data_IF_611488177753
#
_entry.id   IF_611488177753
#
_cell.length_a   1.000
_cell.length_b   1.000
_cell.length_c   1.000
_cell.angle_alpha   90.00
_cell.angle_beta   90.00
_cell.angle_gamma   90.00
#
_symmetry.space_group_name_H-M   'P 1'
#
loop_
_entity.id
_entity.type
_entity.pdbx_description
1 polymer ?
#
# COMPACT_ATOMS: atom_id res chain seq x y z
N UNK A 1 -1.69 -0.66 16.69
CA UNK A 1 -0.83 -0.16 17.05
C UNK A 1 -0.28 0.82 15.57
N UNK A 2 0.32 1.98 15.39
CA UNK A 2 0.48 2.13 14.05
C UNK A 2 1.55 1.17 13.83
N UNK A 3 2.46 0.74 14.44
CA UNK A 3 3.87 -0.37 13.42
C UNK A 3 2.92 -1.87 13.19
N UNK A 4 1.97 -1.76 13.94
CA UNK A 4 1.20 -3.47 12.95
C UNK A 4 0.75 -2.89 11.99
N UNK A 5 0.20 -2.00 11.75
CA UNK A 5 -0.91 -1.50 10.38
C UNK A 5 0.37 -1.32 9.57
N UNK A 6 1.80 -0.52 9.67
CA UNK A 6 3.04 -0.51 8.82
C UNK A 6 3.93 -1.90 8.36
N UNK A 7 3.82 -2.77 9.81
CA UNK A 7 4.64 -4.11 9.20
C UNK A 7 3.77 -4.66 8.40
N UNK A 8 2.05 -4.57 8.33
CA UNK A 8 1.60 -5.53 7.80
C UNK A 8 1.30 -5.22 6.21
N UNK A 9 1.63 -3.81 5.92
CA UNK A 9 1.51 -3.09 4.56
C UNK A 9 2.66 -3.53 3.57
N UNK A 10 3.88 -3.23 4.49
CA UNK A 10 5.33 -3.60 4.09
C UNK A 10 5.62 -5.14 3.55
N UNK A 11 4.82 -6.05 4.65
CA UNK A 11 5.09 -7.59 4.25
C UNK A 11 4.02 -8.26 4.01
N UNK A 12 2.98 -7.57 3.66
CA UNK A 12 1.67 -8.36 2.80
C UNK A 12 0.92 -7.63 1.29
N UNK A 13 1.64 -6.07 1.13
CA UNK A 13 0.61 -5.68 0.08
C UNK A 13 2.04 -5.26 -0.59
N UNK A 14 2.93 -4.49 0.03
CA UNK A 14 4.11 -4.59 -0.84
C UNK A 14 5.17 -5.28 -1.59
N UNK A 15 5.21 -6.37 -1.49
CA UNK A 15 5.67 -7.04 -2.07
C UNK A 15 4.87 -7.83 -3.17
N UNK A 16 3.40 -7.48 -3.66
CA UNK A 16 2.79 -7.79 -4.45
C UNK A 16 3.44 -7.05 -5.57
N UNK A 17 3.06 -7.48 -6.85
CA UNK A 17 3.37 -6.72 -8.14
C UNK A 17 2.80 -5.17 -8.46
N UNK A 18 3.36 -4.24 -9.09
CA UNK A 18 3.21 -2.84 -9.15
C UNK A 18 1.80 -2.61 -9.90
N UNK A 19 1.71 -3.64 -10.62
CA UNK A 19 0.02 -3.82 -11.50
C UNK A 19 -0.75 -4.38 -10.74
N UNK A 20 -1.03 -4.33 -9.42
CA UNK A 20 -1.63 -5.04 -8.87
C UNK A 20 -2.79 -4.10 -7.97
N UNK A 21 -3.71 -4.47 -8.46
CA UNK A 21 -4.53 -3.11 -8.61
C UNK A 21 -5.60 -3.49 -6.96
N UNK A 22 -5.44 -2.39 -6.07
CA UNK A 22 -5.97 -2.40 -4.73
C UNK A 22 -7.62 -1.57 -4.23
N UNK A 23 -8.63 -2.33 -4.12
CA UNK A 23 -9.68 -2.11 -4.13
C UNK A 23 -10.05 -1.57 -2.30
N UNK A 24 -9.33 -0.31 -2.30
CA UNK A 24 -9.96 0.56 -0.77
C UNK A 24 -10.96 0.42 -0.50
N UNK A 25 -11.34 0.30 1.17
CA UNK A 25 -12.92 0.25 1.12
C UNK A 25 -13.26 1.71 1.12
N UNK A 26 -12.75 3.07 1.12
CA UNK A 26 -13.01 3.89 0.73
C UNK A 26 -12.33 4.36 -0.89
N UNK A 27 -12.52 5.73 -1.01
CA UNK A 27 -12.18 6.06 -2.14
C UNK A 27 -12.27 5.34 -3.62
N UNK A 28 -11.49 5.72 -4.51
CA UNK A 28 -11.03 5.34 -5.79
C UNK A 28 -10.36 3.98 -6.05
N UNK A 29 -10.04 2.98 -6.44
CA UNK A 29 -9.26 1.95 -7.07
C UNK A 29 -7.55 3.02 -7.20
N UNK A 30 -6.62 1.91 -6.42
CA UNK A 30 -5.47 2.43 -7.31
C UNK A 30 -4.68 0.92 -7.42
N UNK A 31 -3.02 1.03 -7.80
CA UNK A 31 -2.05 -0.36 -7.52
C UNK A 31 -1.24 0.25 -6.57
N UNK A 32 -0.60 -1.21 -6.56
CA UNK A 32 0.63 -0.97 -5.59
C UNK A 32 1.91 -0.30 -6.13
N UNK A 33 1.57 -0.42 -7.45
CA UNK A 33 3.21 0.20 -7.61
C UNK A 33 2.83 2.09 -7.47
N UNK A 34 1.67 2.70 -7.81
CA UNK A 34 1.12 3.73 -7.21
C UNK A 34 1.47 4.18 -5.89
N UNK A 35 0.77 3.35 -5.25
CA UNK A 35 0.73 3.82 -3.37
C UNK A 35 2.50 3.40 -3.43
N UNK A 36 3.41 2.42 -3.75
CA UNK A 36 4.99 2.30 -3.39
C UNK A 36 5.30 4.26 -4.10
N UNK A 37 4.84 4.40 -5.03
CA UNK A 37 5.73 5.70 -5.73
C UNK A 37 5.46 7.11 -4.90
N UNK A 38 4.12 7.35 -4.58
CA UNK A 38 2.92 7.93 -4.36
C UNK A 38 2.97 8.62 -3.01
N UNK A 39 2.88 7.00 -2.20
CA UNK A 39 2.33 7.52 -1.08
C UNK A 39 3.03 7.94 0.09
N UNK A 40 2.72 8.92 1.24
CA UNK A 40 3.57 9.95 1.61
C UNK A 40 4.12 9.16 2.78
N UNK A 41 2.84 8.07 3.67
CA UNK A 41 3.11 7.28 4.88
C UNK A 41 4.09 6.03 4.63
N UNK A 42 4.45 5.55 3.51
CA UNK A 42 5.02 4.55 3.22
C UNK A 42 6.59 5.15 2.68
N UNK A 43 6.47 6.05 2.97
CA UNK A 43 8.46 6.82 2.75
C UNK A 43 8.69 6.64 3.85
N UNK A 44 9.02 6.01 5.02
CA UNK A 44 10.03 6.05 6.00
C UNK A 44 11.20 5.94 5.94
#
# INVERSE_FOLDING_TARGET
>A
SYDKLMDSIHTKLMTLPDDTVVYPGHGPETTIGAERQGNPWLRG
#
